data_IF_811237097542
#
_entry.id   IF_811237097542
#
_cell.length_a   1.000
_cell.length_b   1.000
_cell.length_c   1.000
_cell.angle_alpha   90.00
_cell.angle_beta   90.00
_cell.angle_gamma   90.00
#
_symmetry.space_group_name_H-M   'P 1'
#
loop_
_entity.id
_entity.type
_entity.pdbx_description
1 polymer ?
#
# COMPACT_ATOMS: atom_id res chain seq x y z
N UNK A 1 10.05 -2.08 13.27
CA UNK A 1 9.60 -3.53 12.28
C UNK A 1 8.40 -2.94 11.53
N UNK A 2 8.96 -2.71 9.77
CA UNK A 2 8.08 -2.39 9.04
C UNK A 2 6.75 -3.27 9.14
N UNK A 3 5.53 -2.42 8.57
CA UNK A 3 4.17 -2.98 8.85
C UNK A 3 4.18 -4.47 8.37
N UNK A 4 3.49 -5.40 8.52
CA UNK A 4 3.23 -6.98 8.04
C UNK A 4 2.75 -6.75 6.32
N UNK A 5 1.69 -5.67 6.41
CA UNK A 5 1.51 -5.61 5.23
C UNK A 5 2.14 -4.88 3.59
N UNK A 6 3.15 -3.85 4.49
CA UNK A 6 4.11 -3.54 3.81
C UNK A 6 5.32 -4.05 3.23
N UNK A 7 5.40 -5.44 4.33
CA UNK A 7 6.63 -6.30 3.87
C UNK A 7 6.13 -7.43 2.68
N UNK A 8 4.97 -7.75 2.87
CA UNK A 8 4.00 -8.60 1.53
C UNK A 8 4.62 -7.91 0.58
N UNK A 9 3.80 -6.77 0.15
CA UNK A 9 3.87 -6.22 -0.72
C UNK A 9 5.43 -5.99 -1.15
N UNK A 10 6.48 -6.14 -0.60
CA UNK A 10 7.41 -5.67 -0.70
C UNK A 10 7.91 -6.79 -1.31
N UNK A 11 7.76 -7.98 -0.55
CA UNK A 11 7.81 -9.59 -1.32
C UNK A 11 7.51 -10.09 -2.95
N UNK A 12 5.97 -9.50 -2.91
CA UNK A 12 5.66 -9.80 -3.75
C UNK A 12 5.80 -8.84 -5.19
N UNK A 13 6.36 -7.91 -5.06
CA UNK A 13 7.29 -7.28 -5.91
C UNK A 13 8.66 -7.02 -6.16
N UNK A 14 9.16 -8.29 -5.18
CA UNK A 14 10.57 -8.84 -5.74
C UNK A 14 10.89 -10.17 -6.48
N UNK A 15 9.64 -10.63 -6.38
CA UNK A 15 9.56 -12.03 -6.30
C UNK A 15 8.64 -12.47 -7.45
N UNK A 16 7.68 -11.92 -8.38
CA UNK A 16 6.41 -11.99 -8.44
C UNK A 16 6.60 -10.93 -9.62
N UNK A 17 6.59 -10.88 -11.01
CA UNK A 17 7.12 -9.88 -12.06
C UNK A 17 4.76 -9.56 -12.59
N UNK A 18 4.12 -10.31 -12.44
CA UNK A 18 2.45 -10.38 -12.17
C UNK A 18 2.15 -9.34 -11.12
N UNK A 19 2.53 -9.57 -9.90
CA UNK A 19 2.53 -8.85 -8.43
C UNK A 19 2.78 -7.44 -8.29
N UNK A 20 4.10 -7.28 -9.28
CA UNK A 20 4.85 -6.04 -9.54
C UNK A 20 4.40 -5.34 -10.32
N UNK A 21 4.07 -5.87 -11.48
CA UNK A 21 3.04 -5.09 -12.41
C UNK A 21 1.94 -4.51 -12.36
N UNK A 22 0.94 -5.48 -11.46
CA UNK A 22 -0.55 -4.96 -10.75
C UNK A 22 0.17 -4.19 -9.97
N UNK A 23 0.75 -3.56 -8.83
CA UNK A 23 1.36 -2.65 -8.08
C UNK A 23 1.89 -1.49 -8.51
N UNK A 24 2.67 -1.73 -9.52
CA UNK A 24 2.94 -0.25 -10.39
C UNK A 24 1.94 0.40 -11.24
N UNK A 25 0.98 -0.36 -11.38
CA UNK A 25 0.00 -0.09 -12.51
C UNK A 25 -0.87 1.40 -11.13
N UNK A 26 -0.75 1.15 -9.86
CA UNK A 26 -1.71 1.76 -8.78
C UNK A 26 -1.31 3.19 -8.78
N UNK A 27 -1.67 3.76 -8.20
CA UNK A 27 -1.45 5.04 -7.47
C UNK A 27 -0.27 4.94 -6.19
N UNK A 28 0.25 3.97 -6.47
CA UNK A 28 1.13 3.79 -5.49
C UNK A 28 1.91 4.75 -4.67
N UNK A 29 2.53 5.94 -5.51
CA UNK A 29 3.41 7.11 -4.94
C UNK A 29 2.57 7.59 -3.72
N UNK A 30 1.03 8.23 -4.41
CA UNK A 30 0.51 9.35 -3.47
C UNK A 30 0.01 8.46 -1.78
N UNK A 31 0.11 7.38 -2.41
CA UNK A 31 -0.95 6.14 -1.15
C UNK A 31 0.26 5.80 0.06
N UNK A 32 1.93 5.23 -0.52
CA UNK A 32 2.84 5.31 -0.14
C UNK A 32 3.89 6.20 0.93
N UNK A 33 3.66 7.45 0.23
CA UNK A 33 3.65 8.81 1.06
C UNK A 33 3.19 8.63 2.55
N UNK A 34 2.04 8.45 2.99
CA UNK A 34 1.32 8.27 4.18
C UNK A 34 1.30 7.05 4.70
N UNK A 35 2.05 6.03 4.48
CA UNK A 35 2.50 5.13 5.15
C UNK A 35 3.47 4.59 5.71
N UNK A 36 3.84 5.32 7.01
CA UNK A 36 5.26 5.25 7.85
C UNK A 36 5.45 3.32 7.60
N UNK A 37 6.95 3.59 7.27
CA UNK A 37 7.67 2.45 6.94
C UNK A 37 7.56 1.85 5.56
N UNK A 38 7.28 2.63 4.56
CA UNK A 38 6.61 2.17 3.13
C UNK A 38 8.05 2.14 2.39
N UNK A 39 9.01 3.44 2.82
CA UNK A 39 10.29 3.87 1.88
C UNK A 39 10.82 2.98 1.31
N UNK A 40 10.96 1.67 1.56
CA UNK A 40 11.54 0.61 1.00
C UNK A 40 10.74 -0.11 -0.07
N UNK A 41 9.85 -0.10 0.32
CA UNK A 41 8.64 -0.35 -1.01
C UNK A 41 8.46 0.71 -2.20
N UNK A 42 8.22 2.06 -1.64
CA UNK A 42 8.46 2.86 -2.74
C UNK A 42 10.16 2.84 -3.71
N UNK A 43 10.83 2.48 -2.93
CA UNK A 43 12.10 2.47 -3.86
C UNK A 43 12.05 1.22 -4.84
N UNK A 44 11.53 -0.03 -4.43
CA UNK A 44 11.23 -1.45 -4.84
C UNK A 44 10.48 -0.99 -6.24
N UNK A 45 9.32 -0.11 -6.14
CA UNK A 45 8.43 0.04 -6.94
C UNK A 45 8.98 1.13 -8.38
N UNK A 46 9.87 2.08 -7.83
CA UNK A 46 10.53 2.85 -8.78
C UNK A 46 11.89 2.52 -9.25
N UNK A 47 12.52 1.39 -8.68
CA UNK A 47 13.33 0.69 -9.21
C UNK A 47 13.07 -0.58 -10.48
N UNK A 48 13.75 0.19 -11.79
CA UNK A 48 13.35 -0.73 -13.04
C UNK A 48 13.87 -2.58 -12.43
N UNK A 49 13.02 -2.88 -11.97
CA UNK A 49 13.45 -4.34 -11.31
C UNK A 49 12.51 -5.36 -12.01
N UNK A 50 13.45 -6.25 -12.47
CA UNK A 50 12.79 -7.85 -13.19
C UNK A 50 13.05 -8.73 -11.78
N UNK A 51 11.62 -9.35 -11.52
CA UNK A 51 11.87 -10.36 -10.76
C UNK A 51 12.71 -11.12 -10.69
N UNK A 52 12.53 -12.15 -12.46
CA UNK A 52 12.91 -13.41 -13.12
C UNK A 52 14.68 -12.76 -13.58
N UNK A 53 15.36 -11.92 -13.25
CA UNK A 53 16.30 -11.17 -13.69
C UNK A 53 17.24 -11.37 -12.38
N UNK A 54 18.13 -12.37 -12.11
CA UNK A 54 18.87 -11.88 -10.72
C UNK A 54 20.13 -10.79 -10.81
N UNK A 55 20.56 -10.37 -11.97
CA UNK A 55 21.57 -9.60 -12.75
C UNK A 55 20.40 -7.79 -12.23
N UNK A 56 19.62 -7.75 -12.36
CA UNK A 56 18.11 -6.69 -11.47
C UNK A 56 18.38 -6.42 -10.06
N UNK A 57 18.16 -7.57 -10.05
CA UNK A 57 18.02 -7.72 -8.25
C UNK A 57 19.09 -7.58 -7.62
N UNK A 58 20.22 -8.06 -7.83
CA UNK A 58 21.62 -7.97 -7.74
C UNK A 58 22.22 -6.13 -7.39
N UNK A 59 21.13 -5.69 -8.83
CA UNK A 59 21.65 -4.39 -9.13
C UNK A 59 21.00 -3.27 -8.15
N UNK A 60 19.70 -3.68 -8.04
CA UNK A 60 19.12 -3.11 -7.01
C UNK A 60 19.29 -3.11 -5.20
N UNK A 61 20.09 -4.37 -4.63
CA UNK A 61 20.52 -4.91 -3.51
C UNK A 61 21.91 -3.69 -3.65
N UNK A 62 22.70 -3.41 -4.22
CA UNK A 62 23.74 -3.25 -4.39
C UNK A 62 23.58 -1.27 -4.55
N UNK A 63 22.23 -0.89 -4.30
CA UNK A 63 22.12 0.37 -3.52
C UNK A 63 21.09 0.56 -2.63
N UNK A 64 21.01 -0.64 -1.70
CA UNK A 64 20.81 -0.79 -0.52
C UNK A 64 21.64 -0.32 0.72
N UNK A 65 20.99 0.07 1.63
CA UNK A 65 21.73 0.27 2.73
C UNK A 65 22.05 -1.44 3.72
N UNK A 66 23.35 -0.99 4.61
CA UNK A 66 23.10 -2.64 4.94
C UNK A 66 21.82 -3.09 5.79
N UNK A 67 21.12 -2.03 6.81
CA UNK A 67 19.94 -2.50 7.04
C UNK A 67 18.78 -2.91 5.97
N UNK A 68 19.03 -1.84 5.14
CA UNK A 68 17.92 -2.34 3.93
C UNK A 68 18.09 -3.91 3.35
N UNK A 69 19.20 -4.36 2.79
CA UNK A 69 19.76 -5.42 2.49
C UNK A 69 19.44 -6.47 3.68
N UNK A 70 19.59 -6.28 4.96
CA UNK A 70 19.16 -6.99 6.08
C UNK A 70 17.58 -7.91 6.14
N UNK A 71 16.71 -6.42 5.74
CA UNK A 71 15.06 -6.40 5.59
C UNK A 71 15.51 -7.08 4.04
N UNK A 72 15.58 -6.72 3.07
CA UNK A 72 15.31 -7.38 1.97
C UNK A 72 15.69 -8.95 1.74
N UNK A 73 16.82 -9.70 2.08
CA UNK A 73 17.14 -10.96 2.54
C UNK A 73 15.98 -11.83 3.57
N UNK A 74 15.83 -10.98 4.30
CA UNK A 74 14.45 -11.36 5.32
C UNK A 74 13.39 -11.52 4.55
N UNK A 75 12.61 -10.55 4.00
CA UNK A 75 11.23 -11.26 2.90
C UNK A 75 11.87 -12.36 2.20
N UNK A 76 12.95 -12.58 1.26
CA UNK A 76 13.39 -13.23 0.92
C UNK A 76 13.53 -14.66 1.13
N UNK A 77 13.55 -14.63 2.69
CA UNK A 77 13.70 -16.07 3.21
C UNK A 77 11.94 -16.63 3.40
N UNK A 78 10.94 -15.66 3.32
CA UNK A 78 9.84 -15.80 3.19
C UNK A 78 9.28 -16.53 1.80
N UNK A 79 8.22 -17.55 2.45
CA UNK A 79 7.61 -18.16 1.41
C UNK A 79 6.66 -17.37 0.49
N UNK A 80 6.84 -17.36 -0.74
CA UNK A 80 6.12 -16.65 -1.67
C UNK A 80 4.90 -17.49 -2.05
N UNK A 81 3.48 -16.84 -1.39
CA UNK A 81 2.08 -17.55 -1.54
C UNK A 81 2.23 -17.96 -3.12
N UNK A 82 1.13 -18.63 -3.79
CA UNK A 82 0.77 -19.52 -5.05
C UNK A 82 0.27 -18.89 -6.02
N UNK A 83 -0.77 -18.01 -5.09
CA UNK A 83 -1.59 -16.88 -5.38
C UNK A 83 -0.95 -15.15 -5.34
N UNK A 84 0.48 -15.05 -5.49
CA UNK A 84 0.94 -14.11 -5.18
C UNK A 84 0.34 -12.96 -6.34
N UNK A 85 -0.33 -12.35 -7.16
CA UNK A 85 -1.31 -11.72 -7.69
C UNK A 85 -2.73 -11.26 -6.90
N UNK A 86 -3.07 -12.42 -6.36
CA UNK A 86 -4.73 -11.95 -5.61
C UNK A 86 -4.10 -11.62 -4.32
N UNK A 87 -2.81 -11.92 -3.82
CA UNK A 87 -2.37 -12.18 -2.22
C UNK A 87 -2.16 -10.09 -2.28
N UNK A 88 -1.30 -9.41 -3.43
CA UNK A 88 -0.93 -8.19 -3.68
C UNK A 88 -2.29 -7.63 -3.77
N UNK A 89 -3.25 -7.99 -4.60
CA UNK A 89 -4.72 -6.88 -4.57
C UNK A 89 -5.40 -7.11 -3.05
N UNK A 90 -5.36 -8.12 -2.28
CA UNK A 90 -5.55 -8.37 -1.56
C UNK A 90 -4.96 -6.98 -0.16
N UNK A 91 -3.61 -7.28 -0.23
CA UNK A 91 -3.10 -6.51 1.03
C UNK A 91 -3.00 -5.22 -0.01
N UNK A 92 -3.27 -4.79 -0.56
CA UNK A 92 -2.84 -3.50 -1.14
C UNK A 92 -4.34 -2.68 -0.95
N UNK A 93 -5.34 -3.85 -1.43
CA UNK A 93 -6.77 -3.02 -0.83
C UNK A 93 -6.93 -2.69 0.68
N UNK A 94 -6.35 -3.37 1.28
CA UNK A 94 -6.31 -3.38 3.04
C UNK A 94 -5.52 -2.06 3.19
N UNK A 95 -4.42 -1.85 2.30
CA UNK A 95 -3.21 -0.95 2.52
C UNK A 95 -4.37 0.68 2.07
N UNK A 96 -5.07 0.56 1.11
CA UNK A 96 -6.02 2.10 0.68
C UNK A 96 -7.28 1.87 2.04
N UNK A 97 -7.60 1.02 2.66
CA UNK A 97 -8.71 0.88 3.20
C UNK A 97 -8.00 1.26 4.08
N UNK A 98 -6.60 1.09 5.10
CA UNK A 98 -6.23 1.59 6.16
C UNK A 98 -5.72 3.05 6.21
N UNK A 99 -5.12 3.25 5.19
CA UNK A 99 -5.19 4.80 4.60
C UNK A 99 -6.30 5.64 4.69
N UNK A 100 -7.34 5.19 3.78
CA UNK A 100 -8.80 6.43 3.94
C UNK A 100 -9.14 6.08 5.68
N UNK A 101 -9.17 5.25 6.09
CA UNK A 101 -9.80 4.75 7.57
C UNK A 101 -8.80 5.91 8.77
N UNK A 102 -7.84 6.31 8.39
CA UNK A 102 -6.95 7.18 9.22
C UNK A 102 -6.86 8.05 8.96
N UNK A 103 -7.31 8.50 7.26
CA UNK A 103 -7.63 10.31 6.88
C UNK A 103 -9.16 10.56 7.56
N UNK A 104 -9.95 9.50 7.76
CA UNK A 104 -11.21 9.95 8.52
C UNK A 104 -11.22 9.88 9.79
N UNK A 105 -10.29 9.42 10.50
CA UNK A 105 -10.68 9.51 11.81
C UNK A 105 -9.91 10.65 12.36
N UNK A 106 -8.87 10.86 11.48
CA UNK A 106 -7.98 12.60 11.78
C UNK A 106 -9.66 13.66 11.28
N UNK A 107 -10.17 13.63 9.97
CA UNK A 107 -11.62 14.27 9.46
C UNK A 107 -12.23 14.67 10.74
N UNK A 108 -12.58 13.48 11.47
CA UNK A 108 -13.77 13.40 12.38
C UNK A 108 -13.09 14.02 13.93
N UNK A 109 -11.97 13.80 13.81
CA UNK A 109 -11.53 14.66 15.25
C UNK A 109 -11.32 16.00 15.12
N UNK A 110 -10.93 16.63 13.86
CA UNK A 110 -11.19 18.08 13.28
C UNK A 110 -11.86 18.47 13.51
N UNK A 111 -13.07 17.77 13.17
CA UNK A 111 -14.63 18.38 12.83
C UNK A 111 -14.86 18.58 14.40
N UNK A 112 -14.78 17.96 15.36
CA UNK A 112 -14.69 18.27 16.57
C UNK A 112 -14.21 19.28 17.58
N UNK A 113 -12.95 19.82 17.06
CA UNK A 113 -12.26 20.45 17.63
C UNK A 113 -13.29 22.09 17.85
N UNK A 114 -12.68 22.82 18.98
CA UNK A 114 -13.84 24.15 19.11
C UNK A 114 -12.48 24.80 18.26
N UNK A 115 -13.69 25.80 17.69
CA UNK A 115 -13.16 27.56 16.95
C UNK A 115 -12.73 26.93 15.44
N UNK A 116 -13.45 25.76 14.82
CA UNK A 116 -13.62 26.24 13.17
C UNK A 116 -14.45 27.55 13.00
N UNK A 117 -14.28 28.25 11.63
CA UNK A 117 -14.96 28.82 10.76
C UNK A 117 -16.10 27.68 10.32
N UNK A 118 -17.04 28.66 10.09
CA UNK A 118 -18.29 27.83 8.55
C UNK A 118 -17.86 27.33 7.60
N UNK A 119 -17.02 28.05 6.86
CA UNK A 119 -16.35 27.40 5.96
C UNK A 119 -15.54 25.83 5.95
N UNK A 120 -14.87 26.05 7.44
CA UNK A 120 -13.55 24.83 7.80
C UNK A 120 -14.88 23.69 8.37
N UNK A 121 -15.95 23.91 8.83
CA UNK A 121 -16.72 22.99 8.85
C UNK A 121 -17.21 22.35 7.83
N UNK A 122 -17.46 22.74 6.85
CA UNK A 122 -18.29 22.72 5.49
C UNK A 122 -17.71 22.04 4.89
N UNK A 123 -16.09 22.52 4.69
CA UNK A 123 -15.00 21.35 3.73
C UNK A 123 -15.01 20.33 4.90
N UNK A 124 -14.92 20.07 5.67
CA UNK A 124 -14.28 19.02 6.19
C UNK A 124 -15.34 18.34 6.45
N UNK A 125 -16.94 18.58 6.25
CA UNK A 125 -18.04 17.23 6.23
C UNK A 125 -18.37 17.09 4.99
N UNK A 126 -17.60 17.81 4.18
CA UNK A 126 -17.43 17.41 2.67
C UNK A 126 -16.39 16.30 2.51
N UNK A 127 -15.03 16.42 2.83
CA UNK A 127 -13.79 15.55 2.78
C UNK A 127 -14.66 14.06 3.35
N UNK A 128 -14.87 13.93 4.61
CA UNK A 128 -15.94 12.94 5.48
C UNK A 128 -16.36 12.32 4.67
N UNK A 129 -17.20 12.98 4.15
CA UNK A 129 -18.29 12.01 3.38
C UNK A 129 -17.99 11.34 2.09
N UNK A 130 -16.54 12.70 1.33
CA UNK A 130 -15.98 11.81 0.05
C UNK A 130 -15.45 10.88 0.26
N UNK A 131 -14.47 10.54 1.87
CA UNK A 131 -13.69 9.05 2.54
C UNK A 131 -14.42 7.99 2.76
N UNK A 132 -15.87 8.50 3.35
CA UNK A 132 -16.94 7.57 3.62
C UNK A 132 -17.37 6.61 2.60
N UNK A 133 -17.69 7.78 1.04
CA UNK A 133 -17.89 6.90 0.09
C UNK A 133 -16.90 6.28 -0.72
N UNK A 134 -15.78 6.72 -0.26
CA UNK A 134 -14.22 6.08 -0.99
C UNK A 134 -14.25 4.66 -0.48
N UNK A 135 -14.32 4.44 1.25
CA UNK A 135 -14.41 3.28 1.68
C UNK A 135 -15.29 2.52 1.52
N UNK A 136 -16.33 2.50 1.27
CA UNK A 136 -17.28 1.77 0.54
C UNK A 136 -17.52 1.21 -0.77
N UNK A 137 -16.97 1.75 -1.69
CA UNK A 137 -16.43 1.29 -2.72
C UNK A 137 -15.69 0.76 -2.88
N UNK A 138 -14.31 0.89 -2.11
CA UNK A 138 -13.64 -0.12 -2.07
C UNK A 138 -13.61 -1.21 -1.25
N UNK A 139 -14.78 -1.51 -0.39
CA UNK A 139 -15.22 -2.39 0.46
C UNK A 139 -16.18 -3.40 -0.31
N UNK A 140 -16.66 -2.70 -1.35
CA UNK A 140 -18.34 -2.87 -2.27
C UNK A 140 -17.35 -3.89 -3.16
N UNK A 141 -16.25 -3.32 -4.00
CA UNK A 141 -15.57 -4.32 -4.55
C UNK A 141 -14.66 -5.74 -3.88
N UNK A 142 -15.10 -5.62 -2.88
CA UNK A 142 -14.29 -7.11 -2.43
C UNK A 142 -15.46 -7.88 -2.25
N UNK A 143 -16.69 -7.45 -1.72
CA UNK A 143 -18.09 -8.31 -1.80
C UNK A 143 -18.26 -8.97 -3.49
N UNK A 144 -17.96 -8.00 -4.68
CA UNK A 144 -18.58 -8.68 -5.46
C UNK A 144 -17.49 -9.52 -6.03
N UNK A 145 -16.54 -9.79 -5.40
CA UNK A 145 -15.49 -11.24 -6.11
C UNK A 145 -15.82 -12.22 -5.43
N UNK A 146 -16.85 -12.66 -4.58
CA UNK A 146 -16.74 -13.79 -3.95
C UNK A 146 -18.70 -14.27 -4.52
N UNK A 147 -19.78 -13.73 -5.33
CA UNK A 147 -20.57 -13.73 -5.79
C UNK A 147 -20.46 -14.08 -7.22
N UNK A 148 -19.60 -15.06 -8.11
CA UNK A 148 -19.10 -15.52 -9.58
C UNK A 148 -18.54 -16.84 -8.87
N UNK A 149 -19.37 -17.76 -8.60
CA UNK A 149 -18.92 -19.31 -8.83
C UNK A 149 -20.32 -20.07 -8.91
#
# INVERSE_FOLDING_TARGET
>A
MPRHDVAMLSLLALRDEAARSFLVQQNWRELLQQVSGAQLLIRILEADLRPDDPASLNSFMSKLSAEEEGLVSAWMMQKVPANAVEVAESWWKGLMQGVLRRQLEVAETRIRLPKLTTGEVVNLQKEIVDLREQLHQISGLSSVSEAGR
#
